data_IF_436668919687
#
_entry.id   IF_436668919687
#
_cell.length_a   1.000
_cell.length_b   1.000
_cell.length_c   1.000
_cell.angle_alpha   90.00
_cell.angle_beta   90.00
_cell.angle_gamma   90.00
#
_symmetry.space_group_name_H-M   'P 1'
#
loop_
_entity.id
_entity.type
_entity.pdbx_description
1 polymer ?
#
# COMPACT_ATOMS: atom_id res chain seq x y z
N UNK A 1 3.70 26.38 -13.13
CA UNK A 1 3.73 25.40 -12.38
C UNK A 1 2.98 24.78 -11.97
N UNK A 2 2.25 23.30 -12.25
CA UNK A 2 1.39 22.23 -11.46
C UNK A 2 1.91 21.13 -11.00
N UNK A 3 1.15 21.72 -9.68
CA UNK A 3 2.11 20.37 -8.18
C UNK A 3 0.75 19.16 -8.16
N UNK A 4 1.30 18.60 -8.27
CA UNK A 4 0.13 17.02 -7.66
C UNK A 4 0.44 16.57 -6.23
N UNK A 5 -0.04 17.08 -5.34
CA UNK A 5 0.18 16.15 -3.91
C UNK A 5 -0.80 14.96 -3.91
N UNK A 6 0.30 13.73 -3.39
CA UNK A 6 -0.22 12.76 -3.15
C UNK A 6 0.19 12.26 -1.71
N UNK A 7 -0.83 12.19 -0.96
CA UNK A 7 -0.12 12.29 0.68
C UNK A 7 -0.99 11.44 1.36
N UNK A 8 -0.86 10.81 2.75
CA UNK A 8 -1.37 10.23 3.52
C UNK A 8 -2.42 11.30 4.34
N UNK A 9 -2.58 10.91 5.81
CA UNK A 9 -3.74 11.88 6.59
C UNK A 9 -3.13 13.31 6.91
N UNK A 10 -1.48 13.31 7.03
CA UNK A 10 -0.79 14.60 7.23
C UNK A 10 -1.21 15.27 6.20
N UNK A 11 -1.42 15.37 4.74
CA UNK A 11 -1.94 16.35 4.00
C UNK A 11 -3.26 16.43 4.01
N UNK A 12 -3.85 16.05 4.92
CA UNK A 12 -5.32 17.24 5.29
C UNK A 12 -5.70 18.49 4.73
N UNK A 13 -6.59 18.68 4.59
CA UNK A 13 -6.72 19.76 3.89
C UNK A 13 -7.28 20.98 4.79
N UNK A 14 -7.06 20.88 6.02
CA UNK A 14 -7.49 21.92 7.10
C UNK A 14 -6.58 22.26 7.96
N UNK A 15 -5.60 21.29 8.78
CA UNK A 15 -4.61 21.78 9.79
C UNK A 15 -2.82 21.01 9.11
N UNK A 16 -2.92 20.25 7.76
CA UNK A 16 -2.01 19.72 6.99
C UNK A 16 -1.13 20.18 6.57
N UNK A 17 0.13 19.46 6.69
CA UNK A 17 1.53 20.27 5.26
C UNK A 17 0.92 21.12 4.14
N UNK A 18 0.04 20.13 3.47
CA UNK A 18 -0.43 20.38 2.35
C UNK A 18 -1.10 21.84 2.36
N UNK A 19 -2.01 22.15 3.14
CA UNK A 19 -3.13 23.52 3.38
C UNK A 19 -2.16 24.38 3.40
N UNK A 20 -0.98 24.78 4.28
CA UNK A 20 0.23 25.18 3.98
C UNK A 20 1.07 25.27 3.01
N UNK A 21 1.46 24.01 2.21
CA UNK A 21 1.81 24.17 1.10
C UNK A 21 1.33 24.69 0.01
N UNK A 22 0.17 24.58 0.43
CA UNK A 22 -0.91 25.14 -0.81
C UNK A 22 -0.53 26.85 -1.30
N UNK A 23 -0.98 27.59 -0.20
CA UNK A 23 -0.72 28.72 0.34
C UNK A 23 0.76 29.52 -0.16
N UNK A 24 1.23 28.86 0.66
CA UNK A 24 2.98 29.15 -0.13
C UNK A 24 3.11 29.14 -1.58
N UNK A 25 2.88 28.00 -1.73
CA UNK A 25 3.35 27.14 -3.74
C UNK A 25 2.22 28.12 -4.40
N UNK A 26 1.08 28.95 -4.20
CA UNK A 26 0.76 29.46 -5.10
C UNK A 26 1.25 31.42 -4.71
N UNK A 27 1.20 32.00 -3.74
CA UNK A 27 1.77 33.42 -3.61
C UNK A 27 3.46 33.44 -3.77
N UNK A 28 4.03 32.42 -3.77
CA UNK A 28 5.30 32.44 -3.93
C UNK A 28 6.23 31.07 -5.23
N UNK A 29 5.34 30.62 -5.47
CA UNK A 29 5.93 29.83 -6.78
C UNK A 29 4.54 29.90 -7.81
N UNK A 30 3.68 30.78 -7.88
CA UNK A 30 2.83 31.20 -8.34
C UNK A 30 2.25 29.33 -9.31
N UNK A 31 2.12 28.80 -8.44
CA UNK A 31 2.42 27.49 -8.44
C UNK A 31 0.52 27.26 -8.74
N UNK A 32 0.19 26.44 -9.90
CA UNK A 32 -1.51 25.42 -9.80
C UNK A 32 -1.27 24.36 -8.79
N UNK A 33 -2.25 23.55 -7.83
CA UNK A 33 -2.04 22.86 -7.06
C UNK A 33 -3.40 21.75 -7.09
N UNK A 34 -2.95 20.72 -7.01
CA UNK A 34 -4.15 19.70 -6.57
C UNK A 34 -3.53 19.11 -5.91
N UNK A 35 -4.47 18.75 -4.82
CA UNK A 35 -4.73 17.88 -3.53
C UNK A 35 -5.74 16.66 -3.91
N UNK A 36 -4.73 15.43 -4.32
CA UNK A 36 -4.53 14.04 -3.88
C UNK A 36 -4.93 13.28 -2.43
N UNK A 37 -5.54 14.03 -1.41
CA UNK A 37 -5.37 13.64 0.17
C UNK A 37 -6.00 12.19 -0.01
N UNK A 38 -5.94 11.49 0.64
CA UNK A 38 -6.38 10.03 0.42
C UNK A 38 -6.22 9.03 1.78
N UNK A 39 -6.59 9.97 2.96
CA UNK A 39 -6.51 9.17 4.47
C UNK A 39 -5.68 8.30 4.87
N UNK A 40 -5.60 7.10 5.94
CA UNK A 40 -4.92 6.26 6.43
C UNK A 40 -4.10 5.44 5.19
N UNK A 41 -3.85 5.67 4.08
CA UNK A 41 -3.56 4.47 2.79
C UNK A 41 -2.03 4.50 3.10
N UNK A 42 -1.50 3.13 2.40
CA UNK A 42 0.21 3.26 2.21
C UNK A 42 0.54 3.90 0.42
N UNK A 43 1.70 4.32 0.78
CA UNK A 43 2.37 3.92 -1.11
C UNK A 43 1.30 3.59 -2.06
N UNK A 44 1.34 2.02 -1.99
CA UNK A 44 0.14 1.23 -2.22
C UNK A 44 -0.54 1.85 -3.30
N UNK A 45 -1.74 2.68 -2.47
CA UNK A 45 -2.34 3.51 -3.11
C UNK A 45 -1.91 5.02 -3.63
N UNK A 46 -0.77 5.56 -3.42
CA UNK A 46 -0.21 6.59 -3.91
C UNK A 46 0.16 6.08 -5.65
N UNK A 47 0.98 4.77 -5.83
CA UNK A 47 0.97 4.51 -7.05
C UNK A 47 -0.31 4.23 -7.92
N UNK A 48 -1.37 3.47 -7.41
CA UNK A 48 -2.75 3.38 -8.13
C UNK A 48 -3.16 4.74 -8.32
N UNK A 49 -3.23 6.06 -7.99
CA UNK A 49 -3.64 7.36 -8.05
C UNK A 49 -2.25 7.97 -9.31
N UNK A 50 -1.09 7.77 -8.81
CA UNK A 50 -0.32 8.12 -10.32
C UNK A 50 -0.94 7.39 -11.70
N UNK A 51 -1.23 6.02 -11.48
CA UNK A 51 -1.28 5.22 -12.58
C UNK A 51 -2.92 5.95 -13.36
N UNK A 52 -3.88 6.43 -12.43
CA UNK A 52 -4.96 7.06 -12.87
C UNK A 52 -4.96 9.04 -13.52
N UNK A 53 -3.49 9.45 -13.05
CA UNK A 53 -3.68 10.54 -13.71
C UNK A 53 -3.00 10.09 -15.09
N UNK A 54 -1.88 9.15 -15.30
CA UNK A 54 -1.97 8.78 -16.88
C UNK A 54 -3.14 8.36 -17.73
N UNK A 55 -4.04 7.47 -16.93
CA UNK A 55 -5.07 7.30 -17.76
C UNK A 55 -6.26 7.84 -18.05
N UNK A 56 -6.59 9.05 -17.18
CA UNK A 56 -7.74 9.92 -17.20
C UNK A 56 -7.15 10.99 -18.63
N UNK A 57 -6.22 11.39 -19.03
CA UNK A 57 -6.29 11.74 -20.56
C UNK A 57 -5.85 12.89 -20.32
N UNK A 58 -5.69 14.00 -18.75
CA UNK A 58 -5.49 15.08 -18.06
C UNK A 58 -4.42 15.66 -18.44
N UNK A 59 -4.06 16.87 -18.41
CA UNK A 59 -2.78 17.32 -17.85
C UNK A 59 -1.54 17.13 -17.37
N UNK A 60 -0.86 16.19 -17.61
CA UNK A 60 0.02 15.51 -16.54
C UNK A 60 0.64 16.77 -15.46
N UNK A 61 0.71 16.27 -14.00
CA UNK A 61 1.59 17.51 -13.45
C UNK A 61 3.16 17.80 -13.57
N UNK A 62 3.49 18.59 -13.42
CA UNK A 62 5.09 19.05 -13.69
C UNK A 62 6.10 18.31 -12.71
N UNK A 63 4.80 18.60 -10.99
CA UNK A 63 5.79 18.17 -10.30
C UNK A 63 4.63 16.82 -9.43
N UNK A 64 4.83 15.75 -8.52
CA UNK A 64 4.45 15.57 -7.67
C UNK A 64 5.49 15.21 -6.74
N UNK A 65 4.45 15.45 -5.49
CA UNK A 65 5.32 15.53 -3.78
C UNK A 65 4.04 14.58 -3.10
N UNK A 66 5.03 13.33 -2.87
CA UNK A 66 4.42 11.79 -2.65
C UNK A 66 5.13 11.70 -1.08
N UNK A 67 4.05 11.75 -0.30
CA UNK A 67 3.87 11.25 1.16
C UNK A 67 3.39 9.97 1.27
N UNK A 68 4.40 9.04 2.39
CA UNK A 68 3.37 8.17 2.44
C UNK A 68 4.34 7.28 3.25
N UNK A 69 5.73 7.59 3.64
CA UNK A 69 6.99 7.35 4.29
C UNK A 69 6.12 6.63 5.54
N UNK A 70 5.13 7.78 6.32
CA UNK A 70 4.91 7.25 7.79
C UNK A 70 4.14 6.26 7.76
N UNK A 71 3.05 6.05 6.67
CA UNK A 71 2.01 5.18 6.15
C UNK A 71 2.67 3.46 6.01
N UNK A 72 3.97 3.37 5.68
CA UNK A 72 4.46 2.21 5.13
C UNK A 72 5.30 1.95 6.19
N UNK A 73 5.88 2.72 7.15
CA UNK A 73 6.27 2.65 8.46
C UNK A 73 5.27 1.74 9.17
N UNK A 74 3.97 2.18 9.59
CA UNK A 74 2.92 1.48 10.16
C UNK A 74 2.78 0.76 10.15
N UNK A 75 2.32 0.07 8.64
CA UNK A 75 1.98 -0.67 7.67
C UNK A 75 3.15 -1.65 7.80
N UNK A 76 4.37 -1.75 7.62
CA UNK A 76 5.29 -2.70 8.12
C UNK A 76 5.57 -3.21 8.94
N UNK A 77 5.73 -2.06 9.78
CA UNK A 77 5.64 -2.74 11.65
C UNK A 77 4.64 -3.80 11.85
N UNK A 78 3.24 -3.17 11.08
CA UNK A 78 2.38 -3.96 11.87
C UNK A 78 2.38 -5.49 10.75
N UNK A 79 3.27 -5.98 9.84
CA UNK A 79 3.29 -6.54 9.06
C UNK A 79 1.75 -6.97 7.76
N UNK A 80 1.70 -5.59 7.45
CA UNK A 80 0.39 -5.61 6.83
C UNK A 80 1.07 -5.43 5.15
N UNK A 81 2.40 -4.56 5.50
CA UNK A 81 2.92 -4.69 4.04
C UNK A 81 3.97 -4.93 4.42
N UNK A 82 5.19 -6.20 3.52
CA UNK A 82 6.41 -6.46 3.67
C UNK A 82 7.42 -5.42 2.96
N UNK A 83 8.43 -5.51 3.79
CA UNK A 83 9.39 -4.35 2.97
C UNK A 83 9.58 -4.17 1.44
N UNK A 84 9.92 -5.72 1.02
CA UNK A 84 10.10 -5.62 -0.69
C UNK A 84 8.24 -5.24 -1.51
N UNK A 85 7.44 -5.74 -0.98
CA UNK A 85 6.09 -4.53 -1.33
C UNK A 85 6.29 -3.09 -1.50
N UNK A 86 6.82 -2.50 -0.28
CA UNK A 86 6.86 -0.83 -0.48
C UNK A 86 8.37 -0.76 -1.55
N UNK A 87 9.25 -1.83 -1.60
CA UNK A 87 9.95 -1.41 -2.40
C UNK A 87 9.68 -1.32 -3.80
N UNK A 88 8.93 -2.22 -4.17
CA UNK A 88 8.37 -2.28 -6.03
C UNK A 88 7.41 -1.74 -5.79
N UNK A 89 6.62 -1.07 -5.20
CA UNK A 89 5.82 0.01 -5.21
C UNK A 89 6.39 1.26 -5.47
N UNK A 90 7.56 1.80 -4.79
CA UNK A 90 8.17 2.80 -4.39
C UNK A 90 9.18 3.39 -5.89
N UNK A 91 9.55 1.76 -6.48
CA UNK A 91 10.59 1.55 -7.83
C UNK A 91 9.10 2.15 -8.84
N UNK A 92 8.16 0.92 -8.88
CA UNK A 92 7.15 1.76 -10.16
C UNK A 92 6.38 2.69 -9.82
N UNK A 93 6.38 3.90 -8.46
CA UNK A 93 5.96 5.10 -8.64
C UNK A 93 7.20 6.02 -9.19
N UNK A 94 8.82 5.99 -8.94
CA UNK A 94 9.34 6.57 -9.20
C UNK A 94 10.18 6.35 -11.08
N UNK A 95 9.63 5.27 -11.66
CA UNK A 95 9.55 4.70 -12.90
C UNK A 95 8.17 5.53 -13.63
N UNK A 96 7.22 5.30 -13.05
CA UNK A 96 6.54 5.85 -13.91
C UNK A 96 6.07 7.24 -14.03
N UNK A 97 7.11 8.70 -13.03
CA UNK A 97 7.26 9.69 -13.05
C UNK A 97 8.58 10.22 -14.28
N UNK A 98 9.67 9.09 -13.71
CA UNK A 98 10.16 9.17 -15.15
C UNK A 98 9.87 9.19 -16.67
N UNK A 99 9.35 8.09 -16.76
CA UNK A 99 8.49 8.34 -18.29
C UNK A 99 7.69 8.91 -18.74
N UNK A 100 6.54 9.05 -17.51
CA UNK A 100 5.89 10.75 -17.69
C UNK A 100 6.49 11.90 -17.68
N UNK A 101 8.25 11.85 -17.75
CA UNK A 101 8.74 13.07 -17.59
C UNK A 101 8.43 14.21 -16.31
N UNK A 102 7.32 13.62 -14.87
CA UNK A 102 7.14 14.18 -13.78
C UNK A 102 8.24 14.35 -13.26
N UNK A 103 8.72 15.49 -12.42
CA UNK A 103 9.53 15.42 -11.43
C UNK A 103 8.41 15.02 -10.01
N UNK A 104 9.75 14.17 -9.32
CA UNK A 104 8.76 13.59 -7.96
C UNK A 104 9.93 13.94 -6.35
N UNK A 105 8.99 14.28 -5.92
CA UNK A 105 10.11 14.91 -4.48
C UNK A 105 9.34 13.70 -3.38
N UNK A 106 9.99 12.97 -2.87
CA UNK A 106 9.18 12.06 -1.51
C UNK A 106 9.46 13.14 -0.32
N UNK A 107 8.64 13.29 -0.18
CA UNK A 107 8.18 13.89 1.88
C UNK A 107 8.39 12.90 2.31
N UNK A 108 9.03 12.64 3.63
CA UNK A 108 9.27 11.15 4.67
C UNK A 108 8.99 11.70 6.17
N UNK A 109 7.55 11.67 6.22
CA UNK A 109 7.23 11.77 7.49
C UNK A 109 7.40 10.81 8.25
N UNK A 110 7.39 10.82 9.57
CA UNK A 110 7.67 9.72 10.76
C UNK A 110 6.53 9.86 11.49
N UNK A 111 6.56 8.62 12.30
CA UNK A 111 5.62 8.36 13.15
C UNK A 111 5.90 8.63 14.55
N UNK A 112 5.52 9.29 15.46
CA UNK A 112 5.04 9.74 16.89
C UNK A 112 6.44 8.51 18.04
N UNK A 113 5.92 7.32 17.74
CA UNK A 113 6.38 6.71 18.77
C UNK A 113 6.97 5.33 17.40
N UNK A 114 8.46 5.23 17.64
CA UNK A 114 9.59 5.14 16.88
C UNK A 114 9.32 3.36 17.36
N UNK A 115 8.24 2.80 18.06
CA UNK A 115 8.42 1.35 17.92
C UNK A 115 8.64 0.54 17.16
N UNK A 116 9.85 -0.15 16.68
CA UNK A 116 9.91 -0.38 15.65
C UNK A 116 10.79 0.47 14.47
N UNK A 117 11.87 1.39 15.72
CA UNK A 117 12.97 1.67 14.72
C UNK A 117 13.58 0.87 13.50
N UNK A 118 13.91 -0.36 14.11
CA UNK A 118 14.81 -0.82 12.70
C UNK A 118 13.93 -1.09 11.43
N UNK A 119 12.40 -0.99 11.42
CA UNK A 119 11.61 -1.28 10.23
C UNK A 119 11.60 0.29 9.98
N UNK A 120 11.79 1.00 10.84
CA UNK A 120 11.71 2.49 9.98
C UNK A 120 12.82 3.03 9.25
N UNK A 121 14.18 2.74 10.10
CA UNK A 121 15.17 2.72 9.46
C UNK A 121 15.34 1.77 8.25
N UNK A 122 14.24 0.75 7.41
CA UNK A 122 14.88 0.12 6.63
C UNK A 122 13.61 0.19 5.82
N UNK A 123 12.77 1.26 6.09
CA UNK A 123 11.19 1.62 5.03
C UNK A 123 12.59 2.89 4.61
N UNK A 124 12.97 3.92 5.54
CA UNK A 124 13.51 5.36 4.68
C UNK A 124 14.96 4.82 4.03
N UNK A 125 15.77 3.72 4.43
CA UNK A 125 16.48 3.34 3.30
C UNK A 125 15.86 2.75 1.84
N UNK A 126 14.92 2.43 2.01
CA UNK A 126 14.56 2.12 1.05
C UNK A 126 14.17 3.44 -0.37
N UNK A 127 13.29 4.30 0.26
CA UNK A 127 13.36 5.55 0.08
C UNK A 127 14.14 6.33 -0.65
N UNK A 128 15.90 6.48 0.24
CA UNK A 128 17.00 7.11 -0.12
C UNK A 128 17.36 6.27 -1.58
N UNK A 129 17.70 4.82 -1.87
CA UNK A 129 17.40 3.79 -2.55
C UNK A 129 17.09 3.96 -3.67
N UNK A 130 15.79 4.18 -4.06
CA UNK A 130 14.67 4.32 -5.20
C UNK A 130 14.94 5.71 -5.78
N UNK A 131 15.33 6.62 -4.41
CA UNK A 131 15.66 8.31 -5.56
C UNK A 131 16.90 8.25 -5.90
N UNK A 132 17.83 7.09 -5.09
CA UNK A 132 19.16 7.23 -6.12
C UNK A 132 19.26 6.52 -6.97
N UNK A 133 18.33 5.49 -6.97
CA UNK A 133 18.73 4.58 -8.92
C UNK A 133 18.20 5.35 -9.25
N UNK A 134 16.93 6.05 -9.50
CA UNK A 134 16.39 6.73 -10.68
C UNK A 134 16.74 8.42 -10.39
N UNK A 135 18.10 8.71 -9.75
CA UNK A 135 18.55 9.88 -9.90
C UNK A 135 17.69 10.91 -9.49
N UNK A 136 16.67 11.08 -8.16
CA UNK A 136 15.43 11.88 -8.30
C UNK A 136 16.31 12.74 -7.37
N UNK A 137 15.80 13.77 -6.55
CA UNK A 137 16.29 14.84 -5.47
C UNK A 137 16.29 13.52 -4.27
N UNK A 138 16.97 14.03 -3.24
CA UNK A 138 16.96 13.64 -2.27
C UNK A 138 15.93 13.22 -1.54
N UNK A 139 15.29 12.37 -0.89
CA UNK A 139 14.03 12.66 -0.03
C UNK A 139 14.19 13.43 0.82
N UNK A 140 13.21 14.32 1.49
CA UNK A 140 13.04 15.26 2.38
C UNK A 140 12.65 14.50 3.44
N UNK A 141 13.20 14.09 4.33
CA UNK A 141 12.58 13.57 5.75
C UNK A 141 12.20 15.03 6.76
N UNK A 142 11.20 14.67 7.72
CA UNK A 142 10.92 15.33 8.25
C UNK A 142 11.46 16.23 9.50
N UNK A 143 13.19 15.20 9.96
CA UNK A 143 13.99 16.33 10.78
C UNK A 143 14.99 16.78 10.08
N UNK A 144 14.78 16.80 8.78
CA UNK A 144 15.54 17.92 7.30
C UNK A 144 14.78 18.99 7.42
N UNK A 145 13.22 18.54 7.56
CA UNK A 145 12.61 19.78 7.14
C UNK A 145 12.19 20.96 8.34
N UNK A 146 12.59 20.08 9.96
CA UNK A 146 12.47 20.81 11.06
C UNK A 146 13.80 21.73 11.11
N UNK A 147 14.28 21.02 11.06
CA UNK A 147 16.14 21.92 11.09
C UNK A 147 16.34 21.65 12.52
N UNK A 148 15.59 20.78 13.57
CA UNK A 148 15.69 20.87 14.83
C UNK A 148 15.65 19.55 16.22
N UNK A 149 15.97 19.05 16.66
CA UNK A 149 15.18 17.92 17.00
C UNK A 149 13.72 17.86 17.27
N UNK A 150 12.85 16.65 16.88
CA UNK A 150 11.47 16.27 16.71
C UNK A 150 11.05 16.04 18.52
N UNK A 151 10.27 16.72 18.88
CA UNK A 151 9.91 16.52 20.26
C UNK A 151 8.48 16.05 20.04
N UNK A 152 7.32 15.85 21.12
CA UNK A 152 6.63 15.30 22.08
C UNK A 152 5.60 16.20 21.22
N UNK A 153 5.69 17.49 21.38
CA UNK A 153 4.99 18.75 21.75
C UNK A 153 4.74 19.00 19.42
N UNK A 154 5.35 18.40 18.71
CA UNK A 154 5.29 18.47 17.23
C UNK A 154 3.83 17.56 17.36
N UNK A 155 3.40 16.77 17.76
CA UNK A 155 2.36 15.73 17.36
C UNK A 155 1.28 16.17 17.96
N UNK A 156 0.08 15.71 17.43
CA UNK A 156 -1.54 16.07 18.05
C UNK A 156 -1.83 14.47 18.54
N UNK A 157 -0.89 13.20 17.76
CA UNK A 157 -1.16 11.77 18.18
C UNK A 157 -0.16 11.47 17.91
N UNK A 158 -0.43 10.05 17.62
CA UNK A 158 0.51 8.55 17.28
C UNK A 158 1.34 9.32 15.74
N UNK A 159 0.48 10.04 14.84
CA UNK A 159 0.69 9.80 13.67
C UNK A 159 0.43 11.15 12.98
N UNK A 160 -0.04 12.15 13.71
CA UNK A 160 -0.35 13.82 13.23
C UNK A 160 0.44 14.50 13.39
N UNK A 161 1.46 15.30 13.02
CA UNK A 161 1.66 16.93 12.81
C UNK A 161 1.01 17.42 13.83
N UNK A 162 1.53 18.33 14.69
CA UNK A 162 0.32 20.01 15.20
C UNK A 162 0.75 21.03 13.49
N UNK A 163 -0.40 21.56 13.88
CA UNK A 163 -0.24 22.96 12.73
C UNK A 163 1.04 23.81 12.67
N UNK A 164 2.02 23.89 13.83
CA UNK A 164 3.06 24.53 13.88
C UNK A 164 4.02 23.69 12.79
N UNK A 165 3.66 22.51 13.48
CA UNK A 165 4.99 21.52 12.56
C UNK A 165 4.47 21.42 11.61
N UNK A 166 3.52 21.48 10.92
CA UNK A 166 3.15 20.98 9.44
C UNK A 166 3.37 22.17 8.60
N UNK A 167 3.60 23.67 9.31
CA UNK A 167 3.86 25.08 8.84
C UNK A 167 5.32 24.71 8.27
N UNK A 168 5.92 24.48 9.18
CA UNK A 168 7.71 24.02 9.10
C UNK A 168 8.05 23.67 8.19
N UNK A 169 7.31 22.08 7.81
CA UNK A 169 7.06 21.02 6.63
C UNK A 169 7.50 21.60 5.35
N UNK A 170 5.95 22.51 5.30
CA UNK A 170 5.38 23.04 4.84
C UNK A 170 6.51 23.90 3.70
N UNK A 171 6.83 24.71 4.63
CA UNK A 171 8.04 26.01 4.32
C UNK A 171 9.17 25.40 3.70
N UNK A 172 9.82 24.23 4.33
CA UNK A 172 10.80 23.46 3.97
C UNK A 172 10.49 23.07 3.27
N UNK A 173 9.74 22.48 2.15
CA UNK A 173 9.26 21.74 0.91
C UNK A 173 9.11 23.09 0.14
N UNK A 174 8.48 24.09 0.32
CA UNK A 174 8.31 25.26 -0.34
C UNK A 174 9.65 26.02 -1.31
N UNK A 175 10.84 25.99 0.03
CA UNK A 175 12.24 26.57 -0.37
C UNK A 175 12.44 25.77 -0.98
N UNK A 176 12.60 24.32 -1.06
CA UNK A 176 13.43 23.28 -1.71
C UNK A 176 12.93 23.26 -3.22
N UNK A 177 11.59 23.60 -3.53
CA UNK A 177 10.44 23.70 -4.68
C UNK A 177 11.13 24.83 -5.53
N UNK A 178 11.72 25.99 -4.72
CA UNK A 178 11.49 27.51 -5.34
C UNK A 178 13.35 27.20 -6.19
N UNK A 179 14.03 26.29 -5.23
CA UNK A 179 15.42 26.07 -5.85
C UNK A 179 15.29 25.26 -7.66
N UNK A 180 13.92 24.74 -7.65
CA UNK A 180 13.77 24.02 -8.75
C UNK A 180 13.96 22.40 -8.59
N UNK A 181 13.30 21.44 -9.14
CA UNK A 181 13.31 20.14 -9.09
C UNK A 181 14.02 19.29 -10.54
N UNK A 182 15.24 18.90 -10.63
CA UNK A 182 15.39 17.97 -11.49
C UNK A 182 14.45 16.81 -11.62
N UNK A 183 14.22 16.45 -13.30
CA UNK A 183 13.80 15.03 -13.30
C UNK A 183 14.50 14.22 -12.91
N UNK A 184 13.82 13.08 -12.58
CA UNK A 184 14.65 11.72 -12.81
C UNK A 184 14.99 10.90 -14.14
N UNK A 185 15.71 10.18 -13.72
CA UNK A 185 16.07 9.39 -14.89
C UNK A 185 16.23 8.01 -14.39
N UNK A 186 15.80 7.04 -15.67
CA UNK A 186 16.11 5.99 -15.68
C UNK A 186 17.15 5.06 -15.69
N UNK A 187 17.42 4.01 -14.36
CA UNK A 187 18.88 3.66 -14.16
C UNK A 187 19.43 2.85 -15.58
N UNK A 188 20.36 2.95 -15.51
CA UNK A 188 20.80 2.06 -16.83
C UNK A 188 20.66 0.59 -16.91
N UNK A 189 20.00 -0.07 -18.43
CA UNK A 189 19.58 -0.91 -18.62
C UNK A 189 18.75 -0.93 -18.69
N UNK A 190 17.75 -2.00 -19.39
CA UNK A 190 16.33 -2.35 -19.15
C UNK A 190 15.28 -1.64 -18.73
N UNK A 191 14.36 -0.83 -18.70
CA UNK A 191 13.44 -1.03 -17.54
C UNK A 191 12.84 -2.02 -17.00
N UNK A 192 13.16 -1.90 -15.89
CA UNK A 192 12.11 -3.09 -14.83
C UNK A 192 10.26 -3.25 -15.49
N UNK A 193 10.34 -4.48 -15.60
CA UNK A 193 8.85 -4.32 -15.87
C UNK A 193 8.22 -4.24 -14.50
N UNK A 194 6.67 -3.74 -14.62
CA UNK A 194 5.71 -3.12 -13.88
C UNK A 194 6.17 -4.36 -12.42
N UNK A 195 6.21 -4.00 -10.95
CA UNK A 195 6.18 -5.06 -10.45
C UNK A 195 4.38 -5.29 -9.90
N UNK A 196 3.70 -3.86 -10.22
CA UNK A 196 2.44 -4.14 -9.58
C UNK A 196 1.59 -3.64 -10.65
N UNK A 197 0.15 -4.16 -10.69
CA UNK A 197 -0.90 -3.97 -12.12
C UNK A 197 -2.12 -4.05 -11.30
N UNK A 198 -3.05 -3.07 -11.61
CA UNK A 198 -4.53 -2.34 -11.05
C UNK A 198 -5.19 -3.20 -11.91
N UNK A 199 -6.28 -3.94 -11.78
CA UNK A 199 -7.24 -4.71 -12.45
C UNK A 199 -8.50 -4.16 -11.69
N UNK A 200 -8.82 -3.37 -12.89
CA UNK A 200 -10.16 -2.60 -13.00
C UNK A 200 -11.57 -3.61 -12.60
N UNK A 201 -12.46 -2.75 -12.49
CA UNK A 201 -13.90 -3.30 -12.67
C UNK A 201 -14.31 -3.50 -13.54
N UNK A 202 -14.24 -2.87 -14.58
CA UNK A 202 -14.49 -3.05 -16.24
C UNK A 202 -14.14 -5.00 -16.62
N UNK A 203 -13.44 -5.19 -15.65
CA UNK A 203 -12.58 -6.45 -16.05
C UNK A 203 -12.92 -7.54 -15.18
N UNK A 204 -14.15 -6.93 -14.37
CA UNK A 204 -14.66 -8.37 -13.29
C UNK A 204 -15.79 -8.80 -13.96
N UNK A 205 -16.04 -10.20 -13.71
CA UNK A 205 -17.13 -10.68 -13.95
C UNK A 205 -17.81 -10.80 -13.12
N UNK A 206 -19.18 -9.85 -12.84
CA UNK A 206 -20.20 -10.39 -11.36
C UNK A 206 -21.18 -11.07 -11.67
N UNK A 207 -21.53 -11.46 -10.96
CA UNK A 207 -22.88 -12.77 -10.54
C UNK A 207 -23.46 -12.56 -9.35
N UNK A 208 -25.13 -12.89 -9.09
CA UNK A 208 -25.83 -12.68 -7.89
C UNK A 208 -26.36 -11.59 -8.46
N UNK A 209 -26.27 -10.77 -7.38
CA UNK A 209 -26.46 -8.84 -6.87
C UNK A 209 -25.50 -8.28 -7.12
N UNK A 210 -24.95 -8.49 -7.87
CA UNK A 210 -23.87 -7.83 -8.25
C UNK A 210 -23.94 -7.08 -10.06
N UNK A 211 -23.57 -5.72 -9.73
CA UNK A 211 -23.78 -5.35 -11.32
C UNK A 211 -23.20 -4.03 -11.42
N UNK A 212 -22.29 -4.07 -12.68
CA UNK A 212 -21.04 -2.72 -13.15
C UNK A 212 -22.36 -1.48 -12.56
N UNK A 213 -21.47 -0.13 -12.48
CA UNK A 213 -21.86 0.82 -12.64
C UNK A 213 -20.52 2.06 -12.65
N UNK A 214 -20.78 3.45 -12.31
CA UNK A 214 -20.01 4.35 -12.39
C UNK A 214 -19.99 5.00 -10.84
N UNK A 215 -18.88 5.28 -10.35
CA UNK A 215 -18.82 6.30 -9.50
C UNK A 215 -17.86 7.49 -9.54
N UNK A 216 -18.02 8.72 -9.19
CA UNK A 216 -17.65 9.78 -9.16
C UNK A 216 -17.52 10.46 -7.62
N UNK A 217 -16.70 10.56 -7.67
CA UNK A 217 -16.16 11.02 -5.75
C UNK A 217 -14.89 12.60 -6.24
N UNK A 218 -14.85 13.13 -5.21
CA UNK A 218 -13.20 14.30 -5.19
C UNK A 218 -12.10 13.37 -5.34
N UNK A 219 -12.03 12.18 -5.32
CA UNK A 219 -10.78 11.49 -4.81
C UNK A 219 -10.96 10.79 -6.18
N UNK A 220 -11.54 9.58 -6.68
CA UNK A 220 -11.58 9.22 -6.93
C UNK A 220 -12.83 8.64 -8.31
N UNK A 221 -13.11 8.69 -9.60
CA UNK A 221 -13.96 8.38 -10.69
C UNK A 221 -13.71 7.50 -11.28
N UNK A 222 -14.55 6.52 -11.30
CA UNK A 222 -14.50 5.40 -12.48
C UNK A 222 -15.11 3.97 -11.94
N UNK A 223 -15.25 2.93 -12.94
CA UNK A 223 -16.09 1.74 -12.80
C UNK A 223 -15.79 1.51 -11.34
N UNK A 224 -17.27 0.73 -11.11
CA UNK A 224 -17.26 0.27 -9.73
C UNK A 224 -18.05 -1.04 -10.00
N UNK A 225 -17.82 -2.79 -9.46
CA UNK A 225 -18.78 -3.00 -9.33
C UNK A 225 -19.95 -3.21 -7.13
N UNK A 226 -20.83 -2.87 -7.78
CA UNK A 226 -21.74 -2.82 -6.33
C UNK A 226 -22.59 -3.95 -6.28
N UNK A 227 -22.39 -4.56 -5.38
CA UNK A 227 -22.76 -6.12 -5.00
C UNK A 227 -23.79 -5.66 -3.50
N UNK A 228 -24.70 -6.46 -3.68
CA UNK A 228 -25.84 -6.50 -3.03
C UNK A 228 -25.39 -7.77 -2.04
N UNK A 229 -25.67 -8.66 -1.07
CA UNK A 229 -25.93 -10.23 -1.04
C UNK A 229 -27.33 -10.76 -1.58
N UNK A 230 -26.98 -11.95 -1.83
CA UNK A 230 -26.00 -12.61 -2.41
C UNK A 230 -25.22 -12.06 -3.48
N UNK A 231 -24.04 -12.15 -3.59
CA UNK A 231 -23.15 -11.40 -4.38
C UNK A 231 -21.48 -11.97 -4.68
N UNK A 232 -21.46 -11.99 -6.27
CA UNK A 232 -19.45 -12.29 -5.94
C UNK A 232 -19.14 -11.33 -7.43
N UNK A 233 -17.86 -11.05 -7.15
CA UNK A 233 -17.39 -10.19 -8.13
C UNK A 233 -15.48 -11.05 -8.78
N UNK A 234 -15.46 -11.62 -10.04
CA UNK A 234 -14.40 -12.24 -10.26
C UNK A 234 -13.71 -11.80 -10.98
N UNK A 235 -12.03 -11.28 -10.46
CA UNK A 235 -11.19 -10.72 -11.33
C UNK A 235 -10.45 -11.62 -11.99
N UNK A 236 -9.49 -11.44 -13.30
CA UNK A 236 -8.76 -12.19 -13.65
C UNK A 236 -7.22 -12.03 -12.96
N UNK A 237 -6.72 -12.59 -12.86
CA UNK A 237 -5.62 -12.17 -11.94
C UNK A 237 -4.07 -13.37 -12.07
N UNK A 238 -3.34 -12.57 -12.11
CA UNK A 238 -2.14 -13.27 -12.65
C UNK A 238 -0.82 -12.40 -11.38
N UNK A 239 -0.30 -12.95 -10.34
CA UNK A 239 -0.07 -12.42 -9.31
C UNK A 239 -0.76 -12.41 -7.59
N UNK A 240 0.18 -12.23 -7.19
CA UNK A 240 -0.12 -11.70 -4.91
C UNK A 240 -1.30 -10.66 -5.34
N UNK A 241 -2.30 -11.05 -4.36
CA UNK A 241 -3.22 -9.99 -4.63
C UNK A 241 -2.86 -9.32 -3.43
N UNK A 242 -2.24 -7.94 -3.61
CA UNK A 242 -1.93 -7.24 -2.60
C UNK A 242 -2.82 -5.96 -1.97
N UNK A 243 -3.70 -5.65 -2.79
CA UNK A 243 -4.99 -4.38 -2.96
C UNK A 243 -5.93 -4.81 -3.08
N UNK A 244 -7.15 -4.48 -2.52
CA UNK A 244 -8.55 -4.29 -3.06
C UNK A 244 -9.06 -2.53 -2.83
N UNK A 245 -9.61 -2.46 -3.72
CA UNK A 245 -10.09 -0.94 -3.80
C UNK A 245 -11.92 -0.80 -3.73
N UNK A 246 -11.84 -0.16 -2.95
CA UNK A 246 -13.13 -0.06 -2.79
C UNK A 246 -13.86 1.47 -2.21
N UNK A 247 -14.96 1.65 -2.04
CA UNK A 247 -15.53 2.84 -1.47
C UNK A 247 -16.23 1.90 -0.44
N UNK A 248 -15.83 2.40 0.72
CA UNK A 248 -16.50 1.94 2.39
C UNK A 248 -17.57 3.08 2.34
N UNK A 249 -18.82 2.66 2.83
CA UNK A 249 -19.61 3.19 3.30
C UNK A 249 -20.51 2.39 4.67
N UNK A 250 -21.28 3.49 5.09
CA UNK A 250 -22.18 3.20 6.57
C UNK A 250 -22.85 1.84 6.81
N UNK A 251 -23.27 1.28 5.21
CA UNK A 251 -23.97 0.31 4.49
C UNK A 251 -22.72 -1.22 4.41
N UNK A 252 -21.39 -0.67 4.15
CA UNK A 252 -20.73 -1.86 4.25
C UNK A 252 -20.22 -2.77 4.84
N UNK A 253 -19.85 -3.68 4.90
CA UNK A 253 -19.75 -4.88 5.66
C UNK A 253 -18.76 -6.19 5.01
N UNK A 254 -19.25 -7.28 6.03
CA UNK A 254 -18.09 -8.49 5.80
C UNK A 254 -18.20 -9.16 4.29
N UNK A 255 -17.20 -9.20 3.98
CA UNK A 255 -16.96 -10.10 2.77
C UNK A 255 -15.69 -11.19 2.41
N UNK A 256 -15.95 -12.49 1.78
CA UNK A 256 -15.14 -13.22 1.73
C UNK A 256 -14.19 -12.50 0.00
N UNK A 257 -12.84 -12.97 0.41
CA UNK A 257 -11.97 -13.20 -0.46
C UNK A 257 -11.35 -14.74 -0.62
N UNK A 258 -11.75 -15.03 -2.10
CA UNK A 258 -11.30 -16.29 -2.44
C UNK A 258 -10.13 -16.34 -3.30
N UNK A 259 -8.64 -16.79 -3.10
CA UNK A 259 -7.67 -16.64 -3.87
C UNK A 259 -6.78 -18.13 -3.90
N UNK A 260 -6.39 -19.02 -4.99
CA UNK A 260 -5.76 -19.65 -5.30
C UNK A 260 -6.34 -20.97 -4.14
N UNK A 261 -7.15 -21.29 -3.93
CA UNK A 261 -8.00 -22.20 -2.82
C UNK A 261 -7.78 -21.88 -1.38
N UNK A 262 -7.03 -20.44 -1.13
CA UNK A 262 -7.23 -19.72 0.27
C UNK A 262 -8.60 -18.51 0.68
N UNK A 263 -9.18 -19.19 1.47
CA UNK A 263 -10.63 -18.13 1.78
C UNK A 263 -10.66 -17.64 3.03
N UNK A 264 -10.49 -16.02 3.14
CA UNK A 264 -10.59 -15.13 4.32
C UNK A 264 -11.94 -14.72 4.35
N UNK A 265 -12.14 -14.39 5.58
CA UNK A 265 -13.31 -12.68 5.36
C UNK A 265 -12.83 -11.92 5.78
N UNK A 266 -12.93 -10.76 5.52
CA UNK A 266 -12.20 -8.87 5.47
C UNK A 266 -13.77 -8.22 5.53
N UNK A 267 -13.77 -6.81 6.68
CA UNK A 267 -14.35 -5.82 6.47
C UNK A 267 -14.49 -4.68 5.42
N UNK A 268 -14.92 -4.13 4.89
CA UNK A 268 -14.96 -3.00 4.52
C UNK A 268 -15.41 -1.57 5.09
N UNK A 269 -15.65 -1.98 6.53
CA UNK A 269 -15.93 -0.49 7.23
C UNK A 269 -14.72 -0.49 8.04
N UNK A 270 -14.12 0.92 7.78
CA UNK A 270 -13.29 1.49 8.98
C UNK A 270 -13.05 2.70 9.61
N UNK A 271 -12.61 2.87 10.41
CA UNK A 271 -12.44 3.92 11.73
C UNK A 271 -12.89 5.23 11.06
N UNK A 272 -12.20 5.51 9.83
CA UNK A 272 -12.56 6.82 8.96
C UNK A 272 -14.12 7.35 9.05
N UNK A 273 -15.06 5.89 9.00
CA UNK A 273 -16.50 6.29 8.71
C UNK A 273 -17.18 7.09 10.04
N UNK A 274 -16.31 6.90 10.92
CA UNK A 274 -16.91 8.19 11.77
C UNK A 274 -17.53 9.31 11.40
N UNK A 275 -16.75 9.67 10.86
CA UNK A 275 -16.64 10.93 10.67
C UNK A 275 -16.93 11.53 9.28
N UNK A 276 -16.66 10.63 8.42
CA UNK A 276 -16.89 10.55 6.61
C UNK A 276 -17.83 9.83 6.39
N UNK A 277 -18.62 10.60 5.41
CA UNK A 277 -19.97 9.48 5.06
C UNK A 277 -19.59 8.23 3.93
N UNK A 278 -18.25 9.06 3.50
CA UNK A 278 -18.30 7.67 2.99
C UNK A 278 -16.37 7.71 2.57
N UNK A 279 -15.62 7.02 2.59
CA UNK A 279 -14.20 6.69 2.08
C UNK A 279 -13.92 5.93 0.46
N UNK A 280 -13.09 6.72 0.07
CA UNK A 280 -12.47 5.26 -1.06
C UNK A 280 -10.87 4.86 -0.21
N UNK A 281 -11.42 3.32 0.37
CA UNK A 281 -10.30 3.06 0.65
C UNK A 281 -9.39 1.47 -0.35
N UNK A 282 -7.74 1.32 0.00
CA UNK A 282 -7.43 -0.01 -0.39
C UNK A 282 -7.48 -0.47 0.59
N UNK A 283 -7.80 -1.87 1.13
CA UNK A 283 -7.60 -2.71 1.98
C UNK A 283 -6.18 -3.82 1.40
N UNK A 284 -5.15 -4.15 2.11
CA UNK A 284 -3.98 -5.09 1.55
C UNK A 284 -4.44 -6.73 2.55
N UNK A 285 -5.04 -7.33 1.75
CA UNK A 285 -5.28 -8.36 1.86
C UNK A 285 -4.08 -9.72 2.70
N UNK A 286 -4.15 -9.93 3.24
CA UNK A 286 -2.94 -10.88 4.32
C UNK A 286 -3.31 -12.42 3.66
N UNK A 287 -3.36 -12.40 2.49
CA UNK A 287 -3.23 -13.83 1.68
C UNK A 287 -1.64 -14.35 1.53
N UNK A 288 -1.37 -15.70 1.47
CA UNK A 288 -0.11 -16.20 1.14
C UNK A 288 0.35 -16.39 0.03
N UNK A 289 -1.21 -17.08 -0.85
CA UNK A 289 -1.43 -17.71 -2.01
C UNK A 289 -1.03 -16.78 -3.20
N UNK A 290 -0.59 -16.90 -4.30
CA UNK A 290 -0.71 -16.21 -6.10
C UNK A 290 -1.90 -16.67 -6.21
N UNK A 291 -2.50 -15.55 -6.95
CA UNK A 291 -3.24 -15.83 -7.90
C UNK A 291 -3.14 -16.73 -9.22
N UNK A 292 -3.94 -17.47 -9.63
CA UNK A 292 -3.76 -18.18 -10.93
C UNK A 292 -4.88 -18.14 -11.98
N UNK A 293 -5.24 -17.19 -12.88
CA UNK A 293 -6.31 -17.36 -13.05
C UNK A 293 -7.24 -16.08 -12.84
N UNK A 294 -8.02 -16.56 -11.20
CA UNK A 294 -8.70 -15.06 -10.82
C UNK A 294 -8.85 -15.10 -9.10
N UNK A 295 -9.17 -14.19 -9.22
CA UNK A 295 -9.05 -13.54 -7.80
C UNK A 295 -11.24 -13.33 -7.73
N UNK A 296 -11.37 -14.56 -6.28
CA UNK A 296 -13.23 -13.83 -6.76
C UNK A 296 -12.83 -12.63 -5.13
N UNK A 297 -14.21 -11.58 -5.18
CA UNK A 297 -15.04 -11.24 -3.96
C UNK A 297 -15.98 -11.48 -4.08
N UNK A 298 -16.73 -11.87 -2.92
CA UNK A 298 -17.88 -12.38 -2.57
C UNK A 298 -18.40 -11.54 -1.07
N UNK A 299 -19.77 -11.53 -1.13
CA UNK A 299 -20.80 -11.02 -0.63
C UNK A 299 -21.82 -12.57 -0.20
N UNK A 300 -21.24 -13.71 0.53
CA UNK A 300 -22.20 -14.95 0.45
C UNK A 300 -23.69 -14.45 1.24
N UNK A 301 -24.62 -15.23 1.33
CA UNK A 301 -25.57 -15.33 2.01
C UNK A 301 -25.56 -15.32 3.73
N UNK A 302 -25.07 -16.98 3.64
CA UNK A 302 -24.87 -18.27 4.82
C UNK A 302 -23.81 -16.82 5.92
N UNK A 303 -24.24 -16.26 6.65
CA UNK A 303 -23.17 -15.37 7.59
C UNK A 303 -22.21 -16.02 9.15
N UNK A 304 -23.02 -17.75 8.78
CA UNK A 304 -22.23 -18.69 9.43
C UNK A 304 -20.87 -19.22 8.73
N UNK A 305 -21.03 -19.32 8.03
CA UNK A 305 -20.57 -19.88 6.94
C UNK A 305 -19.20 -18.79 6.93
N UNK A 306 -19.51 -17.42 6.33
CA UNK A 306 -18.78 -16.69 6.52
C UNK A 306 -17.81 -16.39 7.87
N UNK A 307 -18.80 -16.42 9.03
CA UNK A 307 -17.79 -16.29 10.30
C UNK A 307 -17.00 -16.92 10.34
N UNK A 308 -17.09 -18.34 10.06
CA UNK A 308 -16.66 -19.22 10.08
C UNK A 308 -15.01 -19.55 9.49
N UNK A 309 -14.82 -18.47 8.40
CA UNK A 309 -13.55 -18.23 7.73
C UNK A 309 -12.59 -17.63 8.52
N UNK A 310 -11.66 -17.92 7.87
CA UNK A 310 -10.12 -16.75 9.51
C UNK A 310 -10.31 -15.42 9.12
N UNK A 311 -10.42 -14.77 9.88
CA UNK A 311 -10.69 -13.16 9.95
C UNK A 311 -9.29 -12.48 9.33
N UNK A 312 -9.19 -12.08 7.95
CA UNK A 312 -8.23 -10.96 7.96
C UNK A 312 -8.92 -9.84 8.62
N UNK A 313 -8.26 -9.31 9.57
CA UNK A 313 -8.22 -7.88 9.86
C UNK A 313 -7.78 -6.48 9.20
N UNK A 314 -8.37 -5.57 9.16
CA UNK A 314 -7.04 -4.58 8.77
C UNK A 314 -7.08 -3.28 10.17
N UNK A 315 -6.64 -2.72 9.72
CA UNK A 315 -5.91 -1.83 10.61
C UNK A 315 -6.41 -1.06 11.63
N UNK A 316 -7.52 -0.69 10.96
CA UNK A 316 -8.07 0.37 11.59
C UNK A 316 -9.75 0.04 11.49
N UNK A 317 -9.96 -1.11 12.25
CA UNK A 317 -11.37 -2.44 12.05
C UNK A 317 -12.72 -1.40 12.73
N UNK A 318 -13.73 -0.95 11.59
CA UNK A 318 -15.12 -0.48 12.26
C UNK A 318 -16.26 -2.07 12.16
N UNK A 319 -16.75 -1.82 13.39
CA UNK A 319 -18.05 -2.99 13.05
C UNK A 319 -19.17 -2.45 12.45
N UNK A 320 -19.23 -3.13 11.48
CA UNK A 320 -20.37 -3.20 10.35
C UNK A 320 -21.91 -2.83 11.03
N UNK A 321 -22.56 -1.39 11.09
CA UNK A 321 -23.78 -1.27 11.69
C UNK A 321 -24.83 -2.10 11.09
N UNK A 322 -25.32 -1.84 9.27
CA UNK A 322 -26.60 -3.19 8.97
C UNK A 322 -26.51 -3.92 9.64
N UNK A 323 -27.79 -5.15 9.90
CA UNK A 323 -27.71 -6.36 10.13
C UNK A 323 -27.18 -6.95 8.62
N UNK A 324 -26.74 -8.39 8.63
CA UNK A 324 -26.08 -8.96 7.89
C UNK A 324 -26.45 -8.87 6.11
N UNK A 325 -27.81 -8.86 5.87
CA UNK A 325 -28.29 -9.00 4.69
C UNK A 325 -28.21 -7.13 3.96
N UNK A 326 -28.48 -6.52 5.16
CA UNK A 326 -28.38 -5.07 4.76
C UNK A 326 -26.93 -4.67 4.57
N UNK A 327 -26.10 -5.44 4.70
CA UNK A 327 -24.20 -4.53 4.14
C UNK A 327 -24.50 -5.18 2.47
N UNK A 328 -23.49 -4.07 2.02
CA UNK A 328 -23.31 -3.61 0.95
C UNK A 328 -21.62 -3.77 0.71
N UNK A 329 -21.12 -3.31 -0.79
CA UNK A 329 -19.83 -3.78 -1.04
C UNK A 329 -19.63 -2.73 -2.62
N UNK A 330 -18.75 -1.93 -2.89
CA UNK A 330 -18.35 -1.26 -3.87
C UNK A 330 -16.75 -0.93 -4.54
N UNK A 331 -17.05 -2.22 -5.51
CA UNK A 331 -15.65 -2.21 -5.72
C UNK A 331 -14.84 -2.00 -7.05
N UNK A 332 -13.77 -1.14 -6.72
CA UNK A 332 -12.98 -0.20 -8.43
C UNK A 332 -12.43 -0.96 -8.90
N UNK A 333 -11.49 -1.85 -7.74
CA UNK A 333 -10.58 -3.17 -8.49
C UNK A 333 -9.37 -3.45 -7.63
N UNK A 334 -9.24 -4.78 -7.99
CA UNK A 334 -7.72 -5.40 -7.39
C UNK A 334 -6.68 -5.11 -7.89
N UNK A 335 -5.47 -5.06 -6.80
CA UNK A 335 -4.01 -4.97 -7.29
C UNK A 335 -3.80 -6.18 -7.06
N UNK A 336 -3.03 -6.34 -7.99
CA UNK A 336 -1.87 -7.93 -7.96
C UNK A 336 -0.48 -7.26 -8.10
N UNK A 337 0.52 -8.02 -7.58
CA UNK A 337 1.93 -7.91 -7.28
C UNK A 337 2.59 -9.20 -8.12
N UNK A 338 3.28 -8.56 -8.80
CA UNK A 338 4.16 -9.73 -9.42
C UNK A 338 5.21 -9.88 -9.09
N UNK A 339 5.43 -10.52 -8.10
CA UNK A 339 6.59 -10.71 -7.61
C UNK A 339 8.18 -11.13 -8.26
N UNK A 340 8.57 -10.38 -8.92
CA UNK A 340 10.11 -10.27 -9.59
C UNK A 340 11.00 -10.89 -8.88
N UNK A 341 11.03 -12.03 -8.46
CA UNK A 341 12.52 -12.58 -7.99
C UNK A 341 13.50 -12.04 -8.27
N UNK A 342 14.78 -12.19 -7.87
CA UNK A 342 16.39 -12.18 -7.84
C UNK A 342 16.55 -12.40 -8.86
N UNK A 343 16.16 -13.64 -9.44
CA UNK A 343 16.40 -14.60 -10.57
C UNK A 343 15.50 -13.92 -11.78
N UNK A 344 14.16 -13.33 -11.31
CA UNK A 344 13.13 -13.30 -12.80
C UNK A 344 14.27 -12.06 -13.27
N UNK A 345 14.32 -10.87 -12.42
CA UNK A 345 15.15 -9.62 -12.73
C UNK A 345 16.24 -9.89 -12.86
N UNK A 346 17.11 -10.84 -12.60
CA UNK A 346 18.38 -10.97 -13.53
C UNK A 346 17.88 -11.55 -15.10
N UNK A 347 16.99 -12.40 -15.20
CA UNK A 347 16.70 -13.11 -16.60
C UNK A 347 16.47 -11.77 -17.27
N UNK A 348 15.42 -11.12 -17.14
CA UNK A 348 15.00 -9.83 -17.69
C UNK A 348 15.94 -8.85 -18.17
N UNK A 349 17.20 -8.59 -17.02
CA UNK A 349 18.30 -7.60 -16.64
C UNK A 349 19.35 -8.14 -17.95
N UNK A 350 19.35 -9.51 -17.96
CA UNK A 350 19.97 -10.71 -19.24
C UNK A 350 19.69 -10.79 -20.06
N UNK A 351 18.17 -10.70 -20.93
CA UNK A 351 17.73 -10.85 -21.65
C UNK A 351 17.44 -9.65 -22.50
N UNK A 352 17.75 -8.46 -21.90
CA UNK A 352 17.25 -7.18 -22.64
C UNK A 352 18.95 -6.25 -22.21
N UNK A 353 19.99 -6.97 -22.29
CA UNK A 353 20.84 -6.85 -22.06
C UNK A 353 21.79 -7.51 -23.28
N UNK A 354 20.79 -7.96 -24.13
CA UNK A 354 21.38 -8.98 -25.18
C UNK A 354 22.43 -9.86 -25.41
N UNK A 355 22.65 -10.28 -23.70
CA UNK A 355 23.45 -10.89 -23.78
C UNK A 355 23.32 -12.38 -23.89
N UNK A 356 24.06 -13.08 -24.83
CA UNK A 356 23.68 -14.17 -25.37
C UNK A 356 24.20 -15.49 -24.35
N UNK A 357 23.11 -16.26 -23.18
CA UNK A 357 23.27 -16.83 -22.80
C UNK A 357 24.07 -18.07 -22.78
N UNK A 358 25.27 -18.14 -23.09
CA UNK A 358 26.29 -19.46 -23.26
C UNK A 358 25.62 -20.73 -22.45
N UNK A 359 25.84 -22.06 -23.00
CA UNK A 359 24.67 -23.02 -22.99
C UNK A 359 24.96 -23.63 -21.59
N UNK A 360 26.18 -23.15 -21.05
CA UNK A 360 26.30 -23.74 -19.47
C UNK A 360 25.34 -22.85 -18.80
N UNK A 361 24.94 -21.78 -18.73
CA UNK A 361 23.61 -21.00 -17.76
C UNK A 361 22.44 -21.74 -18.09
N UNK A 362 22.06 -21.97 -19.46
CA UNK A 362 20.49 -22.78 -19.08
C UNK A 362 20.15 -23.99 -18.74
N UNK A 363 21.64 -24.58 -17.96
CA UNK A 363 20.89 -25.53 -17.21
C UNK A 363 20.54 -25.32 -15.63
N UNK A 364 21.16 -23.98 -15.31
CA UNK A 364 21.18 -23.69 -13.96
C UNK A 364 19.84 -22.38 -13.92
N UNK A 365 18.87 -22.29 -14.89
CA UNK A 365 18.48 -21.18 -15.37
C UNK A 365 17.25 -21.91 -15.69
N UNK A 366 16.64 -22.59 -16.01
CA UNK A 366 16.07 -23.58 -16.78
C UNK A 366 15.33 -24.64 -16.06
N UNK A 367 16.49 -25.54 -14.95
CA UNK A 367 16.30 -26.58 -14.70
C UNK A 367 15.46 -26.69 -13.38
N UNK A 368 13.91 -26.65 -12.98
CA UNK A 368 13.34 -26.95 -12.11
C UNK A 368 12.02 -27.52 -12.59
N UNK A 369 12.15 -28.31 -13.70
CA UNK A 369 11.20 -29.46 -14.25
C UNK A 369 12.24 -30.87 -14.34
N UNK A 370 12.33 -31.21 -13.18
CA UNK A 370 12.63 -32.50 -13.26
C UNK A 370 11.70 -33.68 -11.58
N UNK A 371 11.64 -34.33 -13.09
CA UNK A 371 10.28 -35.49 -12.50
C UNK A 371 10.45 -36.09 -11.10
N UNK A 372 9.61 -36.43 -10.45
CA UNK A 372 9.95 -36.77 -8.96
C UNK A 372 10.36 -38.05 -9.30
N UNK A 373 11.85 -38.38 -8.89
CA UNK A 373 12.24 -39.87 -8.71
C UNK A 373 11.88 -40.07 -6.98
N UNK A 374 10.97 -41.53 -7.94
CA UNK A 374 10.73 -42.39 -6.38
C UNK A 374 11.14 -41.94 -4.77
N UNK A 375 10.65 -42.43 -3.63
CA UNK A 375 11.44 -42.19 -2.48
C UNK A 375 12.22 -42.81 -2.25
N UNK A 376 13.26 -43.05 -1.87
CA UNK A 376 14.35 -43.79 -1.06
C UNK A 376 13.87 -44.18 0.25
N UNK A 377 14.30 -44.89 0.84
CA UNK A 377 13.73 -45.87 2.21
C UNK A 377 14.38 -44.59 3.56
N UNK A 378 13.48 -44.15 4.21
CA UNK A 378 13.99 -43.71 5.55
C UNK A 378 14.80 -44.68 6.84
N UNK A 379 16.18 -43.73 6.48
CA UNK A 379 16.91 -44.17 8.30
C UNK A 379 16.00 -43.47 9.27
N UNK A 380 15.60 -44.02 9.90
CA UNK A 380 15.40 -43.83 11.63
C UNK A 380 16.48 -43.20 11.87
N UNK A 381 15.94 -41.94 12.61
CA UNK A 381 17.37 -41.41 13.68
C UNK A 381 16.61 -40.99 14.57
N UNK A 382 16.60 -41.48 15.83
CA UNK A 382 15.96 -41.20 17.10
C UNK A 382 17.15 -40.36 18.08
N UNK A 383 16.70 -39.44 18.19
CA UNK A 383 17.41 -38.17 19.70
C UNK A 383 16.42 -36.78 19.34
N UNK A 384 15.98 -36.53 20.24
CA UNK A 384 15.60 -36.59 22.06
C UNK A 384 15.45 -35.42 22.44
N UNK A 385 14.12 -35.73 23.68
CA UNK A 385 13.65 -34.66 24.46
C UNK A 385 14.22 -33.49 24.81
N UNK A 386 13.66 -32.55 24.88
CA UNK A 386 13.98 -31.68 25.79
C UNK A 386 13.74 -30.46 25.43
N UNK A 387 12.87 -29.22 26.52
CA UNK A 387 12.65 -27.90 26.57
C UNK A 387 10.71 -27.89 25.55
N UNK A 388 10.36 -28.40 26.86
CA UNK A 388 8.93 -27.62 27.27
C UNK A 388 8.61 -27.48 28.51
N UNK A 389 9.26 -26.19 29.09
CA UNK A 389 9.38 -25.61 30.95
C UNK A 389 10.19 -24.79 30.65
N UNK A 390 9.21 -23.82 29.78
CA UNK A 390 9.74 -22.37 30.30
C UNK A 390 8.58 -20.78 29.71
N UNK A 391 7.77 -21.21 29.09
CA UNK A 391 6.97 -19.98 28.72
C UNK A 391 5.44 -19.96 29.73
N UNK A 392 5.67 -21.25 30.43
CA UNK A 392 3.86 -21.11 32.02
C UNK A 392 4.12 -20.04 32.84
N UNK A 393 5.61 -19.79 33.15
CA UNK A 393 5.91 -18.82 34.18
C UNK A 393 5.89 -17.44 34.23
N UNK A 394 5.79 -16.79 32.91
CA UNK A 394 5.78 -15.83 32.70
C UNK A 394 4.74 -14.96 32.47
N UNK A 395 3.82 -15.77 32.80
CA UNK A 395 1.93 -14.96 32.30
C UNK A 395 1.44 -14.63 33.85
N UNK A 396 1.61 -15.37 34.99
CA UNK A 396 1.18 -15.31 36.38
C UNK A 396 1.70 -13.72 37.23
N UNK A 397 2.49 -12.97 36.51
CA UNK A 397 3.55 -11.79 37.09
C UNK A 397 2.69 -10.40 36.48
N UNK A 398 1.58 -10.39 35.71
CA UNK A 398 0.83 -9.04 35.28
C UNK A 398 -0.66 -8.92 35.89
N UNK A 399 -1.30 -9.38 36.94
CA UNK A 399 -2.27 -9.79 37.22
C UNK A 399 -2.70 -9.44 38.88
N UNK A 400 -1.69 -8.54 39.15
CA UNK A 400 -1.52 -7.81 40.70
C UNK A 400 -1.25 -6.73 41.07
N UNK A 401 -1.55 -5.84 40.06
CA UNK A 401 -1.57 -4.32 40.18
C UNK A 401 -2.70 -3.44 40.17
N UNK A 402 -3.65 -3.89 39.98
CA UNK A 402 -4.90 -2.74 40.06
C UNK A 402 -5.79 -3.19 41.22
N UNK A 403 -5.80 -3.52 42.48
CA UNK A 403 -6.37 -3.30 43.61
C UNK A 403 -5.29 -2.50 44.31
N UNK A 404 -5.02 -1.17 44.88
CA UNK A 404 -4.86 -0.48 45.31
C UNK A 404 -4.38 1.26 44.93
N UNK A 405 -5.36 1.57 44.68
CA UNK A 405 -5.39 2.91 44.47
C UNK A 405 -6.96 4.02 44.88
N UNK A 406 -8.00 3.51 46.29
CA UNK A 406 -8.61 3.88 46.59
C UNK A 406 -8.25 5.25 47.78
#
# INVERSE_FOLDING_TARGET
MHIHLIGGSNAGIWDGWAHHFVILAERDLGARMTNGFLGAVGSLFGLFRLDRLESEGGRLPDVVVFEYALNDIVLAHGRVVSIRLVRDTLTDVAGLCVRAGIALQFLCLEPRDLRGRAVSRRVTAIYCDVARAFALPAPLFQRDAMEREIGDGDYLDLHHLTPDASRTVAEALARRLALGLRKGAAPPGPPPGRALAFVDATRARPSGRAFASTCATAVLSGPVVEMRRPSAAVFPADGRLVGVLFRARRSSGWYRIAVGGESRRKNACESALAILPEVISMQVPRLSRPARGSVEIAMPDDEGALMRLACDRSPMPWEPRPPFDGQDLALFGIVLWRETGPLARLREAVRAAGVAVSGRWRRYVIGSAVEPRAPAPRLRYRRGLGRRRSREAAMARLGSATERAS
#
